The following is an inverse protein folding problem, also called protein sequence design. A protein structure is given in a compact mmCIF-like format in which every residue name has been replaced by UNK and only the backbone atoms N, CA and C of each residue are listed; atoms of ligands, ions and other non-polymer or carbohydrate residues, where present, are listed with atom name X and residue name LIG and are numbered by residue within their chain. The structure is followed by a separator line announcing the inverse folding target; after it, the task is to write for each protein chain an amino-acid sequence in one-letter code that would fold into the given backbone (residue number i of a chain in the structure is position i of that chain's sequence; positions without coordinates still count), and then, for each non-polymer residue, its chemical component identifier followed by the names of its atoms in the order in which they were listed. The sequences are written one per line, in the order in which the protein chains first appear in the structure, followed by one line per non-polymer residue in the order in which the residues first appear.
data_IF_835656596317
#
_entry.id   IF_835656596317
#
_cell.length_a   1.000
_cell.length_b   1.000
_cell.length_c   1.000
_cell.angle_alpha   90.00
_cell.angle_beta   90.00
_cell.angle_gamma   90.00
#
_symmetry.space_group_name_H-M   'P 1'
#
loop_
_entity.id
_entity.type
_entity.pdbx_description
1 polymer ?
#
# COMPACT_ATOMS: atom_id res chain seq x y z
N UNK A 1 4.54 -11.89 -9.33
CA UNK A 1 4.87 -10.53 -9.50
C UNK A 1 4.29 -9.23 -9.76
N UNK A 2 3.50 -8.97 -10.74
CA UNK A 2 2.31 -7.51 -10.92
C UNK A 2 1.32 -7.58 -9.97
N UNK A 3 1.05 -8.94 -9.14
CA UNK A 3 -0.30 -8.79 -8.53
C UNK A 3 0.18 -8.56 -7.13
N UNK A 4 1.25 -9.26 -7.00
CA UNK A 4 2.14 -9.06 -5.33
C UNK A 4 1.98 -7.83 -5.12
N UNK A 5 2.99 -6.69 -6.00
CA UNK A 5 2.87 -5.58 -5.98
C UNK A 5 1.68 -4.58 -5.25
N UNK A 6 0.75 -5.14 -6.18
CA UNK A 6 -0.61 -4.07 -6.04
C UNK A 6 -1.19 -4.11 -4.23
N UNK A 7 -1.24 -5.70 -4.14
CA UNK A 7 -1.19 -6.27 -2.97
C UNK A 7 -0.64 -5.55 -1.67
N UNK A 8 0.41 -6.04 -1.64
CA UNK A 8 1.84 -5.54 -0.73
C UNK A 8 0.91 -4.16 -0.18
N UNK A 9 1.57 -3.01 -1.08
CA UNK A 9 0.90 -1.88 -0.77
C UNK A 9 -0.56 -1.72 -0.21
N UNK A 10 -1.72 -2.44 -0.62
CA UNK A 10 -3.12 -2.29 -0.65
C UNK A 10 -2.77 -3.16 1.53
N UNK A 11 -2.81 -4.14 1.41
CA UNK A 11 -2.13 -4.68 3.05
C UNK A 11 -1.38 -3.64 3.69
N UNK A 12 -0.48 -3.07 3.00
CA UNK A 12 0.08 -2.02 4.03
C UNK A 12 -0.22 -0.84 4.50
N UNK A 13 -1.30 -0.26 3.38
CA UNK A 13 -2.19 1.11 3.66
C UNK A 13 -3.10 0.69 5.18
N UNK A 14 -3.81 -0.99 4.39
CA UNK A 14 -4.80 -1.60 5.54
C UNK A 14 -4.28 -1.44 7.01
N UNK A 15 -2.82 -2.21 6.78
CA UNK A 15 -2.49 -2.14 7.95
C UNK A 15 -1.68 -0.73 8.75
N UNK A 16 -1.24 0.17 8.25
CA UNK A 16 -0.53 1.58 8.90
C UNK A 16 -2.14 1.88 9.39
N UNK A 17 -2.90 1.94 8.78
CA UNK A 17 -4.19 2.75 9.45
C UNK A 17 -4.72 1.82 10.79
N UNK A 18 -4.61 0.73 10.72
CA UNK A 18 -5.07 -0.16 11.79
C UNK A 18 -3.59 0.13 13.52
N UNK A 19 -2.62 0.67 12.97
CA UNK A 19 -1.47 1.19 13.46
C UNK A 19 -1.36 2.45 14.03
N UNK A 20 -2.62 2.97 13.52
CA UNK A 20 -2.98 4.79 13.87
C UNK A 20 -1.88 5.33 13.57
N UNK A 21 -1.14 5.24 11.92
CA UNK A 21 0.09 5.70 12.01
C UNK A 21 -0.88 6.51 11.30
N UNK A 22 -0.20 8.05 11.49
CA UNK A 22 -0.48 9.28 10.60
C UNK A 22 1.21 10.10 9.97
N UNK A 23 0.68 10.28 8.60
CA UNK A 23 1.95 10.93 8.15
C UNK A 23 1.68 9.98 6.66
N UNK A 24 2.99 10.13 5.78
CA UNK A 24 3.52 9.42 4.69
C UNK A 24 2.99 8.14 4.89
N UNK A 25 2.69 7.41 3.89
CA UNK A 25 2.50 5.93 4.11
C UNK A 25 3.92 5.54 3.93
N UNK A 26 4.90 5.59 3.24
CA UNK A 26 6.09 5.46 3.19
C UNK A 26 7.34 5.29 4.09
N UNK A 27 6.43 6.02 5.70
CA UNK A 27 7.49 6.25 7.06
C UNK A 27 6.83 4.91 7.73
N UNK A 28 5.46 4.25 7.42
CA UNK A 28 4.77 3.43 8.52
C UNK A 28 5.48 2.49 8.80
N UNK A 29 5.70 2.18 9.83
CA UNK A 29 6.33 0.99 11.00
C UNK A 29 4.74 -0.23 11.68
N UNK A 30 4.66 -1.25 11.22
CA UNK A 30 3.76 -2.15 11.92
C UNK A 30 4.78 -2.97 12.79
N UNK A 31 5.51 -2.85 13.07
CA UNK A 31 6.66 -3.07 13.98
C UNK A 31 6.09 -3.32 15.53
N UNK A 32 5.57 -4.41 15.80
CA UNK A 32 4.91 -4.36 17.10
C UNK A 32 3.43 -3.73 17.37
N UNK A 33 3.34 -3.90 16.32
CA UNK A 33 1.22 -3.88 16.29
C UNK A 33 0.92 -5.12 15.80
N UNK A 34 0.58 -5.50 16.95
CA UNK A 34 -0.12 -7.08 17.90
C UNK A 34 -1.52 -7.01 16.70
N UNK A 35 -2.21 -5.61 16.30
CA UNK A 35 -3.33 -5.90 15.53
C UNK A 35 -3.11 -6.12 14.04
N UNK A 36 -2.05 -5.57 13.79
CA UNK A 36 -1.09 -6.28 12.46
C UNK A 36 -1.07 -7.24 12.04
N UNK A 37 -0.57 -7.76 13.06
CA UNK A 37 -0.26 -9.58 13.17
C UNK A 37 -1.33 -10.62 13.24
N UNK A 38 -2.71 -9.88 14.14
CA UNK A 38 -3.71 -10.50 14.01
C UNK A 38 -4.43 -10.47 12.62
N UNK A 39 -4.03 -9.56 11.92
CA UNK A 39 -4.93 -9.73 10.73
C UNK A 39 -4.23 -10.32 9.54
N UNK A 40 -2.99 -10.33 9.53
CA UNK A 40 -1.83 -11.28 8.99
C UNK A 40 -2.41 -12.64 8.80
N UNK A 41 -2.45 -13.01 10.04
CA UNK A 41 -2.94 -14.22 10.75
C UNK A 41 -4.15 -14.92 10.07
N UNK A 42 -5.44 -13.83 10.62
CA UNK A 42 -6.60 -14.30 10.48
C UNK A 42 -6.52 -13.86 8.57
N UNK A 43 -5.91 -13.59 7.78
CA UNK A 43 -6.22 -13.56 6.66
C UNK A 43 -5.52 -14.78 6.05
N UNK A 44 -4.09 -15.09 6.21
CA UNK A 44 -3.55 -16.72 5.52
C UNK A 44 -4.05 -17.58 6.62
N UNK A 45 -4.29 -17.42 7.77
CA UNK A 45 -4.89 -18.86 7.76
C UNK A 45 -5.70 -19.51 7.30
N UNK A 46 -6.62 -18.89 6.40
CA UNK A 46 -7.38 -19.17 5.51
C UNK A 46 -6.70 -20.00 4.46
N UNK A 47 -5.82 -19.59 3.97
CA UNK A 47 -4.97 -20.05 2.51
C UNK A 47 -6.06 -20.34 1.33
N UNK A 48 -6.06 -21.21 0.71
CA UNK A 48 -7.09 -21.59 -0.58
C UNK A 48 -8.14 -22.14 0.01
N UNK A 49 -8.45 -22.55 1.02
CA UNK A 49 -10.04 -22.96 1.68
C UNK A 49 -11.32 -22.06 0.98
N UNK A 50 -11.04 -21.00 1.02
CA UNK A 50 -11.98 -19.44 0.61
C UNK A 50 -11.40 -18.78 -0.73
N UNK A 51 -12.12 -17.63 -1.65
CA UNK A 51 -12.39 -17.13 -2.58
C UNK A 51 -11.36 -16.19 -1.74
N UNK A 52 -9.86 -15.78 -2.78
CA UNK A 52 -8.92 -14.96 -2.52
C UNK A 52 -9.78 -13.35 -2.29
N UNK A 53 -11.39 -12.68 -2.68
CA UNK A 53 -11.77 -11.92 -2.18
C UNK A 53 -12.26 -11.69 -0.93
N UNK A 54 -12.45 -12.72 -0.26
CA UNK A 54 -13.05 -13.09 1.01
C UNK A 54 -11.26 -12.87 2.02
N UNK A 55 -10.48 -13.53 1.36
CA UNK A 55 -9.04 -13.53 1.93
C UNK A 55 -8.41 -11.91 2.26
N UNK A 56 -8.84 -11.18 1.05
CA UNK A 56 -8.62 -9.85 0.55
C UNK A 56 -9.59 -8.84 1.40
N UNK A 57 -10.80 -9.71 1.97
CA UNK A 57 -11.83 -8.66 2.48
C UNK A 57 -11.31 -8.64 4.21
N UNK A 58 -10.54 -9.89 4.05
CA UNK A 58 -10.36 -9.89 6.05
C UNK A 58 -9.38 -9.08 6.59
N UNK A 59 -8.31 -9.07 5.57
CA UNK A 59 -6.85 -8.10 5.19
C UNK A 59 -6.94 -7.33 5.47
N UNK A 60 -7.92 -6.31 4.68
CA UNK A 60 -8.06 -4.84 4.15
C UNK A 60 -9.16 -4.21 4.19
N UNK A 61 -10.18 -5.00 4.53
CA UNK A 61 -11.64 -4.28 4.58
C UNK A 61 -12.28 -4.40 2.98
N UNK A 62 -11.17 -4.60 1.93
CA UNK A 62 -11.69 -4.55 0.86
C UNK A 62 -12.09 -5.83 -0.64
N UNK A 63 -12.58 -5.84 -0.90
CA UNK A 63 -12.84 -7.06 -1.74
C UNK A 63 -12.47 -6.94 -3.36
N UNK A 64 -11.63 -5.72 -3.29
CA UNK A 64 -11.13 -5.85 -5.05
C UNK A 64 -9.73 -5.08 -4.78
N UNK A 65 -9.34 -6.03 -6.12
CA UNK A 65 -7.58 -5.14 -6.18
C UNK A 65 -7.50 -3.42 -5.98
N UNK A 66 -6.88 -2.93 -5.81
CA UNK A 66 -6.55 -1.34 -5.41
C UNK A 66 -5.34 -0.94 -5.54
N UNK A 67 -4.81 -0.01 -6.82
CA UNK A 67 -3.57 0.44 -6.64
C UNK A 67 -3.11 1.95 -5.50
N UNK A 68 -4.52 1.82 -5.01
CA UNK A 68 -4.28 3.31 -4.33
C UNK A 68 -3.27 3.15 -2.97
N UNK A 69 -2.81 2.29 -2.51
CA UNK A 69 -1.75 2.12 -1.67
C UNK A 69 -0.23 2.35 -2.31
N UNK A 70 0.06 2.03 -3.90
CA UNK A 70 0.73 2.47 -4.74
C UNK A 70 1.29 3.84 -4.58
N UNK A 71 -0.09 4.52 -5.00
CA UNK A 71 0.24 5.70 -5.04
C UNK A 71 0.20 6.35 -3.72
N UNK A 72 -0.42 6.45 -2.88
CA UNK A 72 0.11 6.90 -1.37
C UNK A 72 1.48 6.87 -1.19
N UNK A 73 1.71 5.20 -1.26
CA UNK A 73 3.54 5.66 -0.35
C UNK A 73 4.24 5.98 -1.14
N UNK A 74 3.94 6.45 -2.83
CA UNK A 74 4.89 7.10 -3.73
C UNK A 74 4.59 8.60 -4.36
N UNK A 75 3.48 9.08 -3.08
CA UNK A 75 2.99 10.19 -3.32
C UNK A 75 4.03 11.28 -4.06
N UNK A 76 4.87 11.69 -2.86
CA UNK A 76 6.15 12.50 -2.13
C UNK A 76 7.40 12.76 -3.30
N UNK A 77 7.51 11.16 -3.59
CA UNK A 77 8.23 11.10 -5.17
C UNK A 77 7.54 11.38 -6.21
N UNK A 78 6.48 11.05 -6.73
CA UNK A 78 5.82 11.60 -7.77
C UNK A 78 5.83 13.22 -8.14
N UNK A 79 5.39 13.79 -7.02
CA UNK A 79 5.63 15.31 -6.95
C UNK A 79 6.88 15.66 -7.42
N UNK A 80 7.98 15.35 -6.93
CA UNK A 80 9.45 15.53 -6.72
C UNK A 80 10.02 15.31 -8.44
N UNK A 81 9.78 14.18 -9.06
CA UNK A 81 9.73 13.71 -10.37
C UNK A 81 8.91 14.75 -11.28
N UNK A 82 7.58 15.08 -11.40
CA UNK A 82 6.96 16.14 -12.21
C UNK A 82 7.71 17.31 -12.11
N UNK A 83 8.36 17.53 -10.91
CA UNK A 83 8.86 19.39 -10.82
C UNK A 83 10.31 18.96 -11.73
N UNK A 84 10.91 18.16 -11.46
CA UNK A 84 12.35 17.93 -12.36
C UNK A 84 11.79 17.66 -13.59
N UNK A 85 11.13 16.88 -14.46
CA UNK A 85 11.18 16.65 -15.12
C UNK A 85 10.28 18.13 -15.83
N UNK A 86 9.65 18.99 -15.35
CA UNK A 86 9.27 20.14 -15.70
C UNK A 86 10.58 21.05 -15.97
N UNK A 87 10.97 21.08 -15.40
CA UNK A 87 12.45 21.78 -15.29
C UNK A 87 13.54 21.39 -16.33
N UNK A 88 13.81 20.05 -16.66
CA UNK A 88 14.41 19.46 -17.85
C UNK A 88 13.94 19.86 -19.23
N UNK A 89 12.36 19.81 -19.03
CA UNK A 89 11.90 20.41 -20.29
C UNK A 89 12.18 21.78 -20.64
N UNK A 90 12.09 22.27 -19.47
CA UNK A 90 11.68 23.91 -19.71
C UNK A 90 13.48 24.09 -20.42
N UNK A 91 14.95 23.57 -19.62
CA UNK A 91 16.00 23.79 -20.25
C UNK A 91 16.02 23.60 -21.87
N UNK A 92 15.60 22.22 -21.65
CA UNK A 92 15.56 21.86 -23.21
C UNK A 92 15.05 22.61 -24.06
N UNK A 93 14.39 23.72 -24.07
CA UNK A 93 13.62 24.50 -24.72
C UNK A 93 14.78 25.76 -25.25
N UNK A 94 15.53 26.20 -24.22
CA UNK A 94 16.86 27.32 -24.09
C UNK A 94 17.21 26.94 -24.98
#
# INVERSE_FOLDING_TARGET
YLISHILEFQILLSLCKRANHTGPLHECSIHGVKEAGKVLSDGMSLGASEDWRTVLATMTGESELSTKGILEYFAVLEEVLKEETAKLERKSEE
#
